data_IF_438798963522
#
_entry.id   IF_438798963522
#
_cell.length_a   1.000
_cell.length_b   1.000
_cell.length_c   1.000
_cell.angle_alpha   90.00
_cell.angle_beta   90.00
_cell.angle_gamma   90.00
#
_symmetry.space_group_name_H-M   'P 1'
#
loop_
_entity.id
_entity.type
_entity.pdbx_description
1 polymer ?
#
# COMPACT_ATOMS: atom_id res chain seq x y z
N UNK A 1 -40.98 -24.38 -3.38
CA UNK A 1 -40.63 -22.72 -2.43
C UNK A 1 -39.05 -23.01 -1.78
N UNK A 2 -38.71 -24.12 -1.33
CA UNK A 2 -37.68 -24.04 -0.37
C UNK A 2 -36.02 -24.12 -1.52
N UNK A 3 -36.12 -24.73 -2.64
CA UNK A 3 -35.38 -24.89 -3.04
C UNK A 3 -34.19 -23.87 -3.84
N UNK A 4 -35.35 -22.57 -4.07
CA UNK A 4 -34.82 -21.03 -4.04
C UNK A 4 -33.53 -20.65 -3.25
N UNK A 5 -34.34 -20.81 -1.79
CA UNK A 5 -33.94 -20.34 -1.06
C UNK A 5 -32.35 -20.84 -0.40
N UNK A 6 -32.74 -21.76 -0.72
CA UNK A 6 -31.02 -22.78 -0.24
C UNK A 6 -30.10 -22.78 -1.20
N UNK A 7 -30.61 -22.14 -2.61
CA UNK A 7 -29.57 -21.68 -3.68
C UNK A 7 -29.23 -20.22 -3.62
N UNK A 8 -29.95 -19.41 -3.29
CA UNK A 8 -29.52 -17.94 -2.97
C UNK A 8 -28.71 -18.01 -1.33
N UNK A 9 -28.68 -18.58 -0.17
CA UNK A 9 -28.30 -18.96 0.72
C UNK A 9 -26.52 -20.03 0.14
N UNK A 10 -26.50 -20.38 -0.36
CA UNK A 10 -25.07 -21.42 -1.00
C UNK A 10 -24.40 -20.33 -1.87
N UNK A 11 -25.25 -19.19 -2.50
CA UNK A 11 -24.30 -18.29 -3.65
C UNK A 11 -24.05 -16.99 -2.61
N UNK A 12 -24.80 -16.47 -1.37
CA UNK A 12 -24.03 -15.55 -0.50
C UNK A 12 -22.85 -16.29 0.12
N UNK A 13 -23.28 -17.44 0.63
CA UNK A 13 -21.87 -18.13 1.21
C UNK A 13 -20.76 -17.97 0.52
N UNK A 14 -20.64 -18.50 -1.18
CA UNK A 14 -19.79 -18.83 -1.92
C UNK A 14 -19.30 -17.46 -2.46
N UNK A 15 -19.98 -16.74 -2.31
CA UNK A 15 -19.64 -14.83 -2.81
C UNK A 15 -18.50 -14.43 -1.69
N UNK A 16 -19.15 -14.76 -0.11
CA UNK A 16 -18.22 -14.00 1.09
C UNK A 16 -17.50 -14.57 1.43
N UNK A 17 -17.33 -15.87 1.24
CA UNK A 17 -15.79 -16.89 1.01
C UNK A 17 -14.89 -16.26 -0.25
N UNK A 18 -15.45 -16.06 -1.27
CA UNK A 18 -14.35 -15.72 -2.33
C UNK A 18 -14.01 -14.18 -1.96
N UNK A 19 -15.00 -13.34 -1.35
CA UNK A 19 -13.86 -11.98 -1.31
C UNK A 19 -13.04 -11.91 0.14
N UNK A 20 -13.73 -12.94 1.36
CA UNK A 20 -12.80 -13.48 2.46
C UNK A 20 -11.25 -13.87 1.98
N UNK A 21 -11.28 -14.89 0.91
CA UNK A 21 -9.93 -14.93 0.35
C UNK A 21 -9.14 -14.69 -0.59
N UNK A 22 -9.98 -13.36 -0.97
CA UNK A 22 -9.26 -11.94 -1.88
C UNK A 22 -8.76 -11.26 -0.88
N UNK A 23 -9.37 -11.07 0.23
CA UNK A 23 -8.94 -10.07 1.41
C UNK A 23 -7.78 -10.70 2.13
N UNK A 24 -7.78 -11.81 2.25
CA UNK A 24 -6.73 -12.93 3.12
C UNK A 24 -5.51 -13.22 1.91
N UNK A 25 -5.46 -13.13 0.51
CA UNK A 25 -4.26 -12.88 -0.12
C UNK A 25 -4.22 -11.25 -0.07
N UNK A 26 -4.54 -10.32 -0.31
CA UNK A 26 -4.50 -8.79 -0.37
C UNK A 26 -3.35 -8.86 1.26
N UNK A 27 -3.97 -9.54 2.23
CA UNK A 27 -3.23 -8.94 3.16
C UNK A 27 -1.78 -9.47 3.33
N UNK A 28 -1.90 -10.64 2.76
CA UNK A 28 -0.49 -11.72 3.12
C UNK A 28 0.54 -10.80 2.27
N UNK A 29 -0.02 -10.38 0.80
CA UNK A 29 0.68 -9.72 0.05
C UNK A 29 1.22 -8.05 0.09
N UNK A 30 0.82 -7.39 0.90
CA UNK A 30 0.92 -6.28 1.75
C UNK A 30 1.83 -6.22 2.65
N UNK A 31 1.63 -7.39 4.11
CA UNK A 31 2.70 -7.93 4.68
C UNK A 31 3.82 -8.21 4.53
N UNK A 32 4.01 -9.23 2.80
CA UNK A 32 5.44 -9.36 2.42
C UNK A 32 5.86 -8.46 1.52
N UNK A 33 5.07 -7.41 1.13
CA UNK A 33 5.83 -6.17 0.59
C UNK A 33 6.55 -5.12 1.57
N UNK A 34 5.60 -5.06 2.83
CA UNK A 34 6.40 -3.85 3.92
C UNK A 34 7.37 -5.37 4.65
N UNK A 35 7.59 -6.32 4.80
CA UNK A 35 8.47 -6.96 5.09
C UNK A 35 9.95 -6.97 4.29
N UNK A 36 9.61 -7.10 2.83
CA UNK A 36 10.37 -6.68 1.57
C UNK A 36 11.33 -5.52 1.86
N UNK A 37 10.21 -4.56 1.82
CA UNK A 37 11.08 -3.60 2.27
C UNK A 37 11.53 -3.08 3.42
N UNK A 38 11.37 -3.27 4.50
CA UNK A 38 12.24 -3.11 5.79
C UNK A 38 14.01 -4.36 5.14
N UNK A 39 13.53 -5.41 4.67
CA UNK A 39 14.59 -6.66 4.63
C UNK A 39 15.48 -5.41 3.72
N UNK A 40 15.15 -4.54 2.58
CA UNK A 40 16.17 -3.81 1.47
C UNK A 40 16.19 -2.70 1.85
N UNK A 41 15.74 -2.10 3.38
CA UNK A 41 16.45 -0.85 3.85
C UNK A 41 17.58 -1.07 4.57
N UNK A 42 17.44 -2.05 5.03
CA UNK A 42 18.71 -2.78 6.16
C UNK A 42 19.66 -3.32 4.84
N UNK A 43 19.24 -4.04 3.80
CA UNK A 43 20.39 -4.29 2.71
C UNK A 43 21.23 -3.05 2.39
N UNK A 44 20.10 -1.87 1.69
CA UNK A 44 20.98 -0.70 1.09
C UNK A 44 21.75 0.07 2.32
N UNK A 45 21.70 -0.50 3.29
CA UNK A 45 22.17 0.53 4.70
C UNK A 45 23.28 0.79 3.92
N UNK A 46 23.76 2.22 4.23
CA UNK A 46 25.03 3.28 4.05
C UNK A 46 25.47 3.40 2.20
N UNK A 47 24.32 3.21 1.13
CA UNK A 47 24.82 3.56 0.24
C UNK A 47 23.32 4.80 0.00
N UNK A 48 24.17 6.14 -0.91
CA UNK A 48 23.09 7.15 -0.64
C UNK A 48 22.00 7.08 -1.93
N UNK A 49 20.83 7.81 -1.82
CA UNK A 49 19.58 7.76 -2.62
C UNK A 49 20.17 7.47 -3.86
N UNK A 50 20.97 8.47 -4.94
CA UNK A 50 21.65 8.73 -6.01
C UNK A 50 21.96 6.84 -6.42
N UNK A 51 22.64 6.38 -5.62
CA UNK A 51 23.40 4.65 -5.68
C UNK A 51 22.24 3.66 -5.97
N UNK A 52 21.49 3.85 -5.33
CA UNK A 52 19.95 3.20 -4.89
C UNK A 52 19.11 3.39 -6.26
N UNK A 53 19.05 4.70 -6.74
CA UNK A 53 18.08 4.82 -8.01
C UNK A 53 18.72 4.47 -9.34
N UNK A 54 20.07 4.79 -9.70
CA UNK A 54 20.93 4.01 -10.54
C UNK A 54 21.35 2.49 -10.49
N UNK A 55 20.98 1.66 -9.40
CA UNK A 55 20.77 0.66 -9.29
C UNK A 55 19.35 -0.02 -9.40
N UNK A 56 18.97 0.89 -9.62
CA UNK A 56 17.09 0.27 -9.40
C UNK A 56 16.76 0.05 -11.18
N UNK A 57 15.97 -1.24 -11.19
CA UNK A 57 15.56 -1.72 -12.95
C UNK A 57 14.21 -1.70 -13.00
N UNK A 58 13.82 -0.55 -13.62
CA UNK A 58 12.82 -0.14 -13.46
C UNK A 58 11.79 -1.34 -14.42
N UNK A 59 10.76 -1.66 -13.88
CA UNK A 59 10.22 -2.98 -14.37
C UNK A 59 8.71 -2.72 -15.05
N UNK A 60 8.29 -1.50 -14.66
CA UNK A 60 7.08 -0.48 -15.27
C UNK A 60 6.72 0.93 -14.99
N UNK A 61 6.39 1.94 -15.70
CA UNK A 61 5.85 3.02 -15.11
C UNK A 61 5.69 3.62 -13.68
N UNK A 62 5.90 3.56 -13.24
CA UNK A 62 5.90 3.95 -12.01
C UNK A 62 5.02 5.25 -11.49
N UNK A 63 4.10 5.94 -10.15
CA UNK A 63 4.42 7.29 -10.08
C UNK A 63 3.90 7.71 -9.05
N UNK A 64 5.07 9.22 -8.54
CA UNK A 64 5.35 9.53 -7.21
C UNK A 64 4.35 10.55 -6.94
N UNK A 65 3.20 10.93 -6.23
CA UNK A 65 2.41 11.61 -5.48
C UNK A 65 3.16 12.27 -4.44
N UNK A 66 3.35 13.82 -4.20
CA UNK A 66 4.21 14.42 -3.38
C UNK A 66 3.51 15.75 -2.93
N UNK A 67 3.20 15.76 -1.47
CA UNK A 67 2.73 17.38 -0.79
C UNK A 67 3.59 18.22 -1.41
N UNK A 68 5.31 17.96 -1.77
CA UNK A 68 5.83 19.06 -2.01
C UNK A 68 6.82 18.53 -2.96
N UNK A 69 6.40 18.66 -4.61
CA UNK A 69 6.53 17.94 -5.80
C UNK A 69 7.96 18.17 -6.25
N UNK A 70 8.72 19.38 -5.44
CA UNK A 70 9.62 19.79 -6.10
C UNK A 70 11.17 19.36 -4.82
N UNK A 71 10.48 18.42 -3.85
CA UNK A 71 11.59 17.46 -3.11
C UNK A 71 11.99 16.04 -3.71
N UNK A 72 12.93 15.77 -3.90
CA UNK A 72 13.73 14.49 -4.00
C UNK A 72 13.18 13.58 -3.48
N UNK A 73 13.08 11.60 -4.04
CA UNK A 73 13.15 10.76 -3.09
C UNK A 73 14.51 11.38 -2.26
N UNK A 74 14.15 10.72 -0.56
CA UNK A 74 14.95 10.70 0.47
C UNK A 74 15.56 8.85 0.04
N UNK A 75 16.00 8.53 1.37
CA UNK A 75 17.15 6.91 0.96
C UNK A 75 15.10 6.21 1.21
N UNK A 76 14.80 6.37 2.12
CA UNK A 76 13.32 5.22 2.35
C UNK A 76 12.63 4.99 1.28
N UNK A 77 12.37 6.50 0.30
CA UNK A 77 11.22 6.77 -0.51
C UNK A 77 12.15 5.82 -1.48
N UNK A 78 13.59 6.02 -1.98
CA UNK A 78 14.46 5.21 -2.79
C UNK A 78 14.25 3.81 -3.01
N UNK A 79 14.66 3.30 -1.39
CA UNK A 79 14.38 1.74 -1.03
C UNK A 79 13.42 1.00 -2.00
N UNK A 80 12.14 1.83 -0.94
CA UNK A 80 10.90 1.27 -1.07
C UNK A 80 10.01 1.38 -2.41
N UNK A 81 10.41 2.40 -3.48
CA UNK A 81 10.13 2.81 -4.80
C UNK A 81 11.20 1.18 -5.91
N UNK A 82 12.18 1.18 -5.32
CA UNK A 82 13.42 0.18 -5.63
C UNK A 82 12.19 -1.06 -5.60
N UNK A 83 12.13 -1.38 -4.01
CA UNK A 83 11.38 -2.79 -3.80
C UNK A 83 10.14 -3.23 -4.20
N UNK A 84 9.38 -2.36 -4.66
CA UNK A 84 8.17 -2.11 -5.42
C UNK A 84 9.03 -2.54 -7.02
N UNK A 85 9.61 -2.21 -7.76
CA UNK A 85 10.37 -2.72 -9.07
C UNK A 85 10.72 -4.58 -8.66
N UNK A 86 11.82 -4.33 -7.81
CA UNK A 86 12.06 -5.86 -7.80
C UNK A 86 10.43 -6.40 -7.39
N UNK A 87 9.85 -6.53 -6.66
CA UNK A 87 8.90 -7.48 -6.82
C UNK A 87 8.05 -7.67 -7.83
N UNK A 88 8.00 -6.75 -8.74
CA UNK A 88 6.79 -6.86 -9.90
C UNK A 88 7.75 -7.93 -10.60
N UNK A 89 9.16 -7.63 -10.66
CA UNK A 89 9.74 -8.46 -11.66
C UNK A 89 9.89 -9.99 -11.20
N UNK A 90 9.90 -10.34 -9.76
CA UNK A 90 9.89 -11.76 -9.63
C UNK A 90 8.54 -12.38 -9.60
N UNK A 91 7.29 -11.10 -8.97
CA UNK A 91 5.86 -11.97 -9.12
C UNK A 91 5.19 -11.10 -10.22
N UNK A 92 5.56 -11.05 -10.97
CA UNK A 92 4.80 -10.76 -12.03
C UNK A 92 2.81 -10.88 -12.00
N UNK A 93 2.65 -9.59 -11.93
CA UNK A 93 1.56 -9.32 -11.75
C UNK A 93 1.56 -9.32 -9.78
N UNK A 94 2.42 -8.72 -9.81
CA UNK A 94 2.97 -8.26 -8.05
C UNK A 94 1.85 -7.18 -7.84
N UNK A 95 1.33 -6.33 -8.69
CA UNK A 95 -0.03 -5.24 -8.64
C UNK A 95 -0.73 -5.59 -9.67
N UNK A 96 -1.08 -5.90 -10.46
CA UNK A 96 -1.97 -6.13 -11.31
C UNK A 96 -3.53 -7.04 -10.81
N UNK A 97 -4.09 -5.64 -10.00
CA UNK A 97 -5.63 -6.13 -9.90
C UNK A 97 -6.62 -4.90 -9.64
N UNK A 98 -7.33 -5.02 -10.94
CA UNK A 98 -8.40 -4.28 -11.58
C UNK A 98 -9.31 -3.17 -10.46
N UNK A 99 -9.40 -4.01 -9.51
CA UNK A 99 -10.08 -3.43 -8.16
C UNK A 99 -9.00 -2.99 -6.58
N UNK A 100 -7.84 -3.12 -7.11
CA UNK A 100 -7.32 -2.35 -6.12
C UNK A 100 -5.81 -1.40 -6.50
N UNK A 101 -5.78 -1.06 -5.84
CA UNK A 101 -4.63 0.03 -5.96
C UNK A 101 -3.38 -0.53 -4.46
N UNK A 102 -2.43 -0.62 -4.80
CA UNK A 102 -1.54 -0.85 -3.74
C UNK A 102 0.39 0.33 -3.82
N UNK A 103 0.38 0.56 -2.76
CA UNK A 103 1.25 2.12 -2.88
C UNK A 103 2.39 1.98 -1.80
N UNK A 104 2.86 2.74 -1.33
CA UNK A 104 3.82 2.56 -0.24
C UNK A 104 3.92 4.57 -0.42
N UNK A 105 3.45 4.40 1.48
CA UNK A 105 3.41 6.00 2.12
C UNK A 105 4.08 6.43 2.66
N UNK A 106 5.29 7.33 2.62
CA UNK A 106 6.02 7.71 2.64
C UNK A 106 6.19 8.62 4.17
N UNK A 107 6.07 8.71 5.13
CA UNK A 107 5.86 9.57 6.41
C UNK A 107 6.58 10.54 6.56
N UNK A 108 8.30 10.24 6.28
CA UNK A 108 9.36 10.97 5.96
C UNK A 108 9.11 11.82 5.16
N UNK A 109 8.81 11.93 3.71
CA UNK A 109 8.86 12.86 2.84
C UNK A 109 7.46 13.02 2.23
N UNK A 110 6.19 12.19 2.64
CA UNK A 110 4.71 12.74 2.35
C UNK A 110 4.64 11.97 0.85
N UNK A 111 5.22 11.21 0.54
CA UNK A 111 5.09 10.73 -0.64
C UNK A 111 4.71 9.23 -0.78
N UNK A 112 3.53 9.49 -1.95
CA UNK A 112 2.65 7.71 -2.30
C UNK A 112 3.53 7.74 -4.07
N UNK A 113 3.99 6.22 -3.27
CA UNK A 113 4.80 5.66 -4.70
C UNK A 113 4.30 4.81 -5.07
N UNK A 114 3.77 4.74 -6.32
CA UNK A 114 2.69 3.99 -6.98
C UNK A 114 3.39 3.01 -8.54
N UNK A 115 2.97 1.82 -8.30
CA UNK A 115 2.96 1.15 -9.73
C UNK A 115 2.69 1.21 -10.65
N UNK A 116 1.70 2.31 -10.83
CA UNK A 116 0.85 3.34 -12.14
C UNK A 116 0.62 4.68 -11.87
N UNK A 117 0.42 5.61 -12.81
CA UNK A 117 -0.09 6.59 -12.56
C UNK A 117 -1.78 6.44 -12.54
N UNK A 118 -2.24 7.49 -11.45
CA UNK A 118 -3.96 7.21 -10.87
C UNK A 118 -3.86 9.12 -11.29
N UNK A 119 -4.28 9.53 -12.23
CA UNK A 119 -4.58 10.79 -12.46
C UNK A 119 -5.94 11.63 -11.99
N UNK A 120 -6.53 10.77 -11.34
CA UNK A 120 -7.23 11.66 -9.82
C UNK A 120 -6.46 11.71 -8.85
N UNK A 121 -5.33 11.25 -8.29
CA UNK A 121 -4.46 12.02 -7.47
C UNK A 121 -3.43 13.01 -7.61
N UNK A 122 -3.31 13.43 -8.82
CA UNK A 122 -2.55 14.80 -8.98
C UNK A 122 -3.14 16.01 -8.32
N UNK A 123 -2.57 16.91 -7.68
CA UNK A 123 -3.06 17.87 -7.17
C UNK A 123 -3.57 17.48 -5.82
N UNK A 124 -4.03 16.40 -5.37
CA UNK A 124 -5.13 15.80 -4.32
C UNK A 124 -4.06 15.87 -2.72
N UNK A 125 -4.16 16.81 -2.01
CA UNK A 125 -3.33 16.65 -1.06
C UNK A 125 -4.10 16.38 0.25
N UNK A 126 -5.07 16.23 0.13
CA UNK A 126 -6.62 15.63 1.53
C UNK A 126 -5.92 13.84 1.77
N UNK A 127 -5.04 13.50 0.41
CA UNK A 127 -4.74 11.84 0.28
C UNK A 127 -3.19 11.51 2.06
N UNK A 128 -2.61 13.17 2.01
CA UNK A 128 -2.05 13.11 2.67
C UNK A 128 -2.65 13.66 4.09
N UNK A 129 -3.22 14.39 4.57
CA UNK A 129 -3.84 14.45 5.94
C UNK A 129 -4.21 13.39 6.83
N UNK A 130 -3.22 13.48 7.95
CA UNK A 130 -3.48 12.94 9.39
C UNK A 130 -4.68 13.09 9.82
N UNK A 131 -5.77 14.08 9.93
CA UNK A 131 -6.59 14.22 10.62
C UNK A 131 -7.88 13.09 9.81
N UNK A 132 -7.69 13.42 8.44
CA UNK A 132 -8.72 12.84 7.62
C UNK A 132 -8.17 11.15 7.60
N UNK A 133 -7.00 10.48 7.81
CA UNK A 133 -6.45 9.34 7.66
C UNK A 133 -6.94 8.67 9.26
N UNK A 134 -6.95 9.42 10.33
CA UNK A 134 -7.19 9.05 11.65
C UNK A 134 -8.50 9.23 11.98
N UNK A 135 -9.58 9.65 11.15
CA UNK A 135 -10.58 9.16 11.61
C UNK A 135 -11.35 8.24 10.72
N UNK A 136 -10.42 7.21 9.50
CA UNK A 136 -11.19 6.89 8.88
C UNK A 136 -9.85 5.64 8.85
N UNK A 137 -9.10 5.44 9.89
CA UNK A 137 -8.15 4.32 10.02
C UNK A 137 -7.34 4.23 8.89
N UNK A 138 -7.22 5.01 8.07
CA UNK A 138 -6.77 5.02 6.82
C UNK A 138 -5.23 4.53 6.77
N UNK A 139 -4.85 5.25 7.34
CA UNK A 139 -3.37 5.19 7.73
C UNK A 139 -2.25 4.47 8.62
N UNK A 140 -1.12 4.04 9.00
CA UNK A 140 -0.32 3.61 10.35
C UNK A 140 -0.57 4.15 11.05
N UNK A 141 0.18 5.68 10.84
CA UNK A 141 0.58 7.04 11.54
C UNK A 141 -0.60 6.82 13.03
N UNK A 142 -1.82 6.33 12.84
CA UNK A 142 -2.90 6.93 13.52
C UNK A 142 -3.14 5.33 14.42
N UNK A 143 -2.31 4.34 14.12
CA UNK A 143 -2.59 2.80 14.75
C UNK A 143 -2.00 3.27 16.33
N UNK A 144 -2.63 2.26 17.05
CA UNK A 144 -2.06 1.75 18.48
C UNK A 144 -0.84 0.95 18.15
N UNK A 145 -0.31 1.31 19.39
CA UNK A 145 0.95 0.10 18.97
C UNK A 145 0.53 -1.14 19.04
N UNK A 146 -0.50 -1.81 19.77
CA UNK A 146 -0.92 -2.87 19.46
C UNK A 146 -1.94 -3.62 18.71
N UNK A 147 -2.18 -2.73 17.96
CA UNK A 147 -2.71 -2.48 16.36
C UNK A 147 -1.59 -2.81 15.41
N UNK A 148 0.00 -2.47 15.57
CA UNK A 148 0.91 -2.83 14.93
C UNK A 148 1.57 -3.87 15.21
N UNK A 149 1.36 -4.57 16.19
CA UNK A 149 2.01 -5.80 16.44
C UNK A 149 1.67 -7.07 15.74
N UNK A 150 0.41 -6.90 15.26
CA UNK A 150 0.26 -7.81 13.72
C UNK A 150 0.25 -7.52 12.73
N UNK A 151 0.97 -6.31 12.36
CA UNK A 151 1.89 -6.00 11.15
C UNK A 151 0.69 -5.66 9.80
N UNK A 152 -0.46 -6.22 10.33
CA UNK A 152 -1.77 -5.78 9.67
C UNK A 152 -2.69 -4.88 10.13
N UNK A 153 -2.91 -3.71 9.61
CA UNK A 153 -4.00 -2.86 9.35
C UNK A 153 -5.12 -3.08 8.81
N UNK A 154 -6.51 -2.76 9.05
CA UNK A 154 -8.13 -2.98 8.06
C UNK A 154 -8.28 -1.32 8.33
N UNK A 155 -8.95 -0.52 7.61
CA UNK A 155 -9.32 0.65 7.68
C UNK A 155 -11.18 0.35 7.94
N UNK A 156 -11.36 1.31 8.47
CA UNK A 156 -13.26 1.38 8.12
C UNK A 156 -13.24 1.56 6.82
N UNK A 157 -14.75 1.08 5.70
CA UNK A 157 -15.04 1.58 4.83
C UNK A 157 -15.22 3.10 4.67
N UNK A 158 -14.36 3.78 3.76
CA UNK A 158 -14.42 5.12 3.48
C UNK A 158 -14.36 5.29 1.80
N UNK A 159 -14.91 6.85 1.82
CA UNK A 159 -14.80 7.22 0.62
C UNK A 159 -13.32 8.18 0.26
N UNK A 160 -12.75 7.15 -0.56
CA UNK A 160 -11.33 7.90 -1.43
C UNK A 160 -11.58 9.42 -1.60
N UNK A 161 -10.68 10.27 -1.29
CA UNK A 161 -9.89 11.53 -1.16
C UNK A 161 -9.82 11.94 -3.00
N UNK A 162 -9.98 10.69 -4.10
CA UNK A 162 -9.43 11.23 -4.81
C UNK A 162 -11.02 11.01 -5.86
N UNK A 163 -11.46 9.83 -5.41
CA UNK A 163 -13.08 9.78 -6.23
C UNK A 163 -14.03 9.14 -4.94
N UNK A 164 -15.27 9.29 -5.57
CA UNK A 164 -16.40 9.29 -5.14
C UNK A 164 -16.70 7.64 -4.47
N UNK A 165 -15.84 7.04 -4.70
CA UNK A 165 -15.49 5.20 -4.44
C UNK A 165 -15.47 5.22 -3.18
N UNK A 166 -16.26 3.81 -2.64
CA UNK A 166 -16.00 3.28 -1.60
C UNK A 166 -14.84 2.45 -1.19
N UNK A 167 -14.10 2.21 -0.50
CA UNK A 167 -12.69 2.06 -0.24
C UNK A 167 -12.26 1.11 1.10
N UNK A 168 -11.63 0.47 1.10
CA UNK A 168 -10.86 -0.52 2.39
C UNK A 168 -9.55 -0.34 2.09
N UNK A 169 -8.81 -0.29 2.90
CA UNK A 169 -7.30 0.15 3.24
C UNK A 169 -6.62 -1.31 4.24
N UNK A 170 -5.80 -2.18 3.07
CA UNK A 170 -5.13 -3.01 4.20
C UNK A 170 -3.67 -2.52 4.05
N UNK A 171 -3.23 -2.07 5.38
CA UNK A 171 -2.18 -1.66 5.57
C UNK A 171 -0.67 -2.73 6.39
N UNK A 172 0.69 -2.84 5.68
CA UNK A 172 1.40 -3.30 6.87
C UNK A 172 2.64 -2.06 7.32
N UNK A 173 2.84 -1.73 8.48
CA UNK A 173 3.87 -0.76 8.72
C UNK A 173 4.99 -1.19 8.36
N UNK A 174 5.92 -0.31 8.21
CA UNK A 174 7.89 -0.62 7.48
C UNK A 174 8.33 0.10 8.26
N UNK A 175 9.05 -0.57 8.86
CA UNK A 175 10.16 -0.60 9.99
C UNK A 175 11.31 -0.29 9.88
N UNK A 176 12.36 0.88 9.95
CA UNK A 176 13.85 1.06 9.51
C UNK A 176 14.61 1.71 10.62
N UNK A 177 15.48 0.79 11.47
CA UNK A 177 16.47 1.14 12.64
C UNK A 177 15.12 1.56 13.81
N UNK A 178 14.05 0.68 13.95
CA UNK A 178 13.11 1.06 14.77
C UNK A 178 11.95 1.88 14.94
N UNK A 179 12.01 2.88 13.37
CA UNK A 179 10.75 4.14 13.49
C UNK A 179 10.07 3.36 12.32
N UNK A 180 8.87 3.89 12.39
CA UNK A 180 8.09 4.32 11.24
C UNK A 180 8.46 4.82 10.16
N UNK A 181 8.35 4.42 8.95
CA UNK A 181 8.95 5.33 7.80
C UNK A 181 8.19 5.22 6.75
#
# INVERSE_FOLDING_TARGET
TMMIGAVLISYEVKQFNTYANNLAKIKQKVILMGLLTEAKLEQYKGLSVDEVEAQTEFSFQDAIYSLSPYEKLNYVEAVARKSLHQAEAYLSNAFNQQNAIMYFSSYTGSKLILERPIKALEGVKATFDVDWCKSNYSCVLAAWKEQLTDRVLFSLPFKTTYSDDMAISIMSPVYFQGELV
#
